data_IF_516953150694
#
_entry.id   IF_516953150694
#
_cell.length_a   1.000
_cell.length_b   1.000
_cell.length_c   1.000
_cell.angle_alpha   90.00
_cell.angle_beta   90.00
_cell.angle_gamma   90.00
#
_symmetry.space_group_name_H-M   'P 1'
#
loop_
_entity.id
_entity.type
_entity.pdbx_description
1 polymer ?
#
# COMPACT_ATOMS: atom_id res chain seq x y z
N UNK A 1 -3.23 -12.19 -15.87
CA UNK A 1 -4.47 -11.34 -15.43
C UNK A 1 -4.54 -10.40 -16.76
N UNK A 2 -3.54 -9.14 -16.75
CA UNK A 2 -3.46 -9.08 -17.72
C UNK A 2 -3.21 -9.14 -19.40
N UNK A 3 -2.41 -10.09 -19.64
CA UNK A 3 -2.45 -10.84 -20.79
C UNK A 3 -3.46 -11.89 -21.20
N UNK A 4 -4.50 -11.99 -20.25
CA UNK A 4 -5.35 -12.86 -20.55
C UNK A 4 -6.22 -11.76 -20.65
N UNK A 5 -6.85 -10.55 -20.24
CA UNK A 5 -7.86 -9.66 -20.88
C UNK A 5 -7.49 -9.40 -21.98
N UNK A 6 -6.29 -8.82 -22.47
CA UNK A 6 -5.75 -8.41 -23.90
C UNK A 6 -6.25 -9.76 -24.99
N UNK A 7 -5.58 -10.74 -24.72
CA UNK A 7 -5.76 -11.98 -25.69
C UNK A 7 -7.41 -12.20 -25.59
N UNK A 8 -8.71 -12.09 -24.76
CA UNK A 8 -9.73 -12.26 -25.03
C UNK A 8 -10.53 -10.50 -25.55
N UNK A 9 -9.81 -9.44 -25.32
CA UNK A 9 -10.12 -8.15 -26.46
C UNK A 9 -10.02 -8.83 -27.95
N UNK A 10 -8.57 -9.19 -28.03
CA UNK A 10 -8.37 -9.83 -29.64
C UNK A 10 -9.27 -10.63 -30.25
N UNK A 11 -10.04 -11.87 -29.10
CA UNK A 11 -10.82 -13.35 -29.50
C UNK A 11 -12.11 -11.99 -29.94
N UNK A 12 -12.81 -11.24 -28.93
CA UNK A 12 -14.15 -10.19 -29.05
C UNK A 12 -13.95 -9.80 -30.42
N UNK A 13 -12.90 -8.84 -30.70
CA UNK A 13 -12.87 -8.31 -31.59
C UNK A 13 -12.64 -9.38 -33.45
N UNK A 14 -12.33 -10.54 -33.32
CA UNK A 14 -11.80 -11.57 -34.35
C UNK A 14 -13.40 -12.08 -34.52
N UNK A 15 -14.57 -12.31 -33.70
CA UNK A 15 -15.24 -13.05 -33.48
C UNK A 15 -16.58 -11.94 -33.71
N UNK A 16 -16.31 -10.65 -33.29
CA UNK A 16 -17.27 -9.38 -34.48
C UNK A 16 -16.94 -9.51 -35.50
N UNK A 17 -16.14 -9.31 -36.10
CA UNK A 17 -15.53 -9.24 -37.40
C UNK A 17 -16.14 -10.43 -38.69
N UNK A 18 -16.18 -11.35 -37.88
CA UNK A 18 -16.82 -12.99 -38.28
C UNK A 18 -17.94 -12.60 -38.31
N UNK A 19 -18.62 -12.78 -36.91
CA UNK A 19 -20.15 -11.88 -37.76
C UNK A 19 -20.75 -11.36 -38.30
N UNK A 20 -20.05 -9.80 -38.34
CA UNK A 20 -20.04 -8.99 -39.85
C UNK A 20 -20.19 -9.71 -40.98
N UNK A 21 -19.40 -10.03 -41.30
CA UNK A 21 -19.15 -10.84 -42.50
C UNK A 21 -20.22 -11.74 -42.69
N UNK A 22 -20.75 -12.43 -41.41
CA UNK A 22 -21.83 -13.58 -41.87
C UNK A 22 -22.94 -12.90 -41.84
N UNK A 23 -23.41 -11.94 -41.14
CA UNK A 23 -24.43 -10.80 -41.64
C UNK A 23 -25.06 -10.45 -43.03
N UNK A 24 -23.52 -9.52 -43.36
CA UNK A 24 -23.60 -9.19 -44.91
C UNK A 24 -24.24 -10.02 -45.55
N UNK A 25 -23.49 -11.54 -45.53
CA UNK A 25 -23.87 -12.78 -46.43
C UNK A 25 -25.27 -13.11 -46.26
N UNK A 26 -25.49 -13.08 -45.48
CA UNK A 26 -26.98 -13.37 -45.16
C UNK A 26 -28.03 -12.46 -45.76
N UNK A 27 -27.87 -10.70 -45.15
CA UNK A 27 -28.04 -9.85 -46.06
C UNK A 27 -28.42 -10.14 -47.35
N UNK A 28 -27.14 -10.04 -47.90
CA UNK A 28 -27.02 -9.82 -49.07
C UNK A 28 -27.61 -11.68 -49.90
N UNK A 29 -27.86 -12.74 -49.63
CA UNK A 29 -28.46 -13.83 -49.73
C UNK A 29 -30.46 -13.67 -49.83
N UNK A 30 -30.60 -13.14 -48.27
CA UNK A 30 -32.40 -12.35 -48.10
C UNK A 30 -32.72 -11.81 -49.68
N UNK A 31 -31.74 -10.16 -49.84
CA UNK A 31 -31.82 -9.34 -51.05
C UNK A 31 -31.97 -10.05 -52.53
N UNK A 32 -31.37 -11.19 -52.53
CA UNK A 32 -31.27 -12.48 -53.66
C UNK A 32 -32.53 -12.67 -54.15
N UNK A 33 -32.76 -13.10 -53.11
CA UNK A 33 -34.25 -13.62 -53.00
C UNK A 33 -35.36 -13.14 -53.04
N UNK A 34 -35.43 -12.33 -52.67
CA UNK A 34 -36.50 -11.19 -52.63
C UNK A 34 -36.50 -10.50 -53.96
N UNK A 35 -35.51 -10.12 -54.40
CA UNK A 35 -35.08 -9.91 -55.83
C UNK A 35 -35.91 -10.77 -57.39
N UNK A 36 -35.81 -12.16 -56.42
CA UNK A 36 -36.73 -13.06 -57.88
C UNK A 36 -37.90 -13.43 -57.17
N UNK A 37 -38.64 -12.61 -56.41
CA UNK A 37 -40.04 -13.01 -56.07
C UNK A 37 -40.19 -13.89 -54.85
N UNK A 38 -39.34 -14.15 -54.03
CA UNK A 38 -39.34 -14.74 -52.57
C UNK A 38 -38.41 -15.88 -52.69
N UNK A 39 -38.25 -16.55 -51.98
CA UNK A 39 -37.67 -17.89 -51.27
C UNK A 39 -38.43 -19.20 -51.55
N UNK A 40 -38.18 -20.14 -52.35
CA UNK A 40 -38.75 -21.51 -51.86
C UNK A 40 -38.88 -21.71 -50.61
N UNK A 41 -39.83 -22.66 -50.32
CA UNK A 41 -40.02 -23.27 -48.90
C UNK A 41 -38.53 -23.92 -48.64
N UNK A 42 -37.62 -24.93 -48.93
CA UNK A 42 -36.39 -25.16 -48.76
C UNK A 42 -35.57 -23.99 -48.49
N UNK A 43 -35.17 -23.05 -49.35
CA UNK A 43 -34.36 -21.75 -49.18
C UNK A 43 -34.90 -20.58 -47.69
N UNK A 44 -36.48 -20.80 -47.81
CA UNK A 44 -36.71 -19.86 -46.88
C UNK A 44 -36.59 -20.54 -45.57
N UNK A 45 -36.90 -22.05 -45.12
CA UNK A 45 -36.30 -23.07 -43.88
C UNK A 45 -34.50 -22.69 -43.98
N UNK A 46 -33.69 -22.68 -44.68
CA UNK A 46 -32.27 -22.34 -44.60
C UNK A 46 -32.05 -21.37 -43.94
N UNK A 47 -32.59 -20.17 -44.41
CA UNK A 47 -32.55 -18.83 -44.26
C UNK A 47 -32.98 -18.94 -42.75
N UNK A 48 -34.16 -19.17 -42.49
CA UNK A 48 -34.49 -19.27 -40.71
C UNK A 48 -33.47 -20.18 -39.78
N UNK A 49 -32.70 -21.25 -40.15
CA UNK A 49 -31.40 -21.67 -39.48
C UNK A 49 -30.31 -20.99 -39.74
N UNK A 50 -30.03 -20.19 -40.90
CA UNK A 50 -28.94 -19.29 -40.81
C UNK A 50 -29.21 -18.16 -39.66
N UNK A 51 -30.80 -17.20 -39.77
CA UNK A 51 -30.62 -16.40 -38.89
C UNK A 51 -30.94 -17.10 -37.36
N UNK A 52 -31.12 -17.83 -37.01
CA UNK A 52 -30.97 -18.22 -35.45
C UNK A 52 -29.24 -19.09 -35.27
N UNK A 53 -28.57 -19.25 -36.33
CA UNK A 53 -26.93 -18.79 -36.42
C UNK A 53 -26.50 -17.83 -35.51
N UNK A 54 -26.73 -16.55 -36.55
CA UNK A 54 -26.27 -15.40 -36.18
C UNK A 54 -26.81 -14.84 -34.75
N UNK A 55 -28.15 -14.68 -33.78
CA UNK A 55 -29.03 -15.04 -32.79
C UNK A 55 -28.17 -15.28 -31.86
N UNK A 56 -27.50 -16.91 -32.09
CA UNK A 56 -26.65 -17.57 -31.43
C UNK A 56 -25.48 -16.67 -31.06
N UNK A 57 -24.65 -16.11 -32.54
CA UNK A 57 -23.73 -15.82 -32.37
C UNK A 57 -23.06 -14.55 -31.46
N UNK A 58 -24.56 -13.65 -31.80
CA UNK A 58 -25.01 -12.36 -30.89
C UNK A 58 -24.51 -12.49 -29.46
N UNK A 59 -25.62 -13.49 -28.87
CA UNK A 59 -25.96 -14.01 -27.50
C UNK A 59 -24.60 -14.53 -27.11
N UNK A 60 -23.74 -15.14 -27.61
CA UNK A 60 -22.54 -15.58 -27.37
C UNK A 60 -21.39 -14.37 -27.14
N UNK A 61 -21.32 -13.45 -28.29
CA UNK A 61 -20.25 -12.38 -28.18
C UNK A 61 -20.66 -11.45 -26.80
N UNK A 62 -22.32 -11.43 -26.65
CA UNK A 62 -22.43 -10.79 -25.50
C UNK A 62 -22.24 -10.87 -24.39
N UNK A 63 -21.93 -12.44 -24.58
CA UNK A 63 -21.64 -13.18 -22.85
C UNK A 63 -20.20 -12.79 -22.52
N UNK A 64 -19.40 -12.94 -23.65
CA UNK A 64 -18.25 -12.60 -23.66
C UNK A 64 -17.76 -11.47 -23.35
N UNK A 65 -17.95 -10.21 -23.82
CA UNK A 65 -18.74 -8.64 -22.92
C UNK A 65 -18.70 -8.68 -22.13
N UNK A 66 -19.62 -9.20 -21.52
CA UNK A 66 -20.24 -9.07 -19.96
C UNK A 66 -19.18 -9.29 -19.25
N UNK A 67 -18.60 -10.64 -19.16
CA UNK A 67 -17.52 -11.56 -18.69
C UNK A 67 -16.31 -9.85 -18.73
N UNK A 68 -15.91 -9.92 -19.84
CA UNK A 68 -14.54 -9.10 -19.71
C UNK A 68 -15.16 -7.72 -18.98
N UNK A 69 -16.10 -6.96 -19.19
CA UNK A 69 -16.85 -6.05 -18.40
C UNK A 69 -16.70 -5.85 -16.87
N UNK A 70 -16.81 -7.69 -16.50
CA UNK A 70 -16.84 -7.94 -14.70
C UNK A 70 -15.19 -7.69 -14.52
N UNK A 71 -14.98 -8.31 -15.33
CA UNK A 71 -12.90 -8.28 -14.80
C UNK A 71 -12.76 -6.75 -14.45
N UNK A 72 -12.93 -6.37 -15.69
CA UNK A 72 -12.44 -4.59 -15.74
C UNK A 72 -13.01 -4.08 -14.31
N UNK A 73 -14.10 -4.52 -14.05
CA UNK A 73 -14.15 -3.71 -13.14
C UNK A 73 -14.06 -4.28 -11.37
N UNK A 74 -13.61 -5.68 -11.47
CA UNK A 74 -12.58 -6.70 -10.24
C UNK A 74 -11.57 -5.52 -10.30
N UNK A 75 -10.84 -4.98 -11.73
CA UNK A 75 -9.14 -4.78 -11.21
C UNK A 75 -9.46 -3.43 -11.01
N UNK A 76 -10.43 -2.52 -10.81
CA UNK A 76 -10.41 -1.54 -10.79
C UNK A 76 -11.02 -1.66 -9.28
N UNK A 77 -11.28 -2.47 -8.79
CA UNK A 77 -11.69 -2.40 -6.95
C UNK A 77 -10.37 -2.74 -6.61
N UNK A 78 -9.67 -4.25 -7.14
CA UNK A 78 -8.13 -4.20 -6.75
C UNK A 78 -7.46 -2.88 -6.70
N UNK A 79 -7.46 -2.33 -7.60
CA UNK A 79 -6.49 -0.97 -7.48
C UNK A 79 -6.88 0.25 -7.04
N UNK A 80 -8.65 0.28 -6.12
CA UNK A 80 -8.51 1.06 -5.25
C UNK A 80 -8.32 1.01 -3.77
N UNK A 81 -8.59 -0.75 -3.48
CA UNK A 81 -7.47 -1.44 -1.94
C UNK A 81 -6.46 -0.89 -2.23
N UNK A 82 -5.64 -0.90 -2.80
CA UNK A 82 -4.23 -0.99 -3.20
C UNK A 82 -4.08 0.48 -2.84
N UNK A 83 -4.96 1.05 -3.75
CA UNK A 83 -4.31 2.70 -3.28
C UNK A 83 -4.88 3.12 -1.89
N UNK A 84 -5.69 2.66 -1.15
CA UNK A 84 -6.25 2.65 0.07
C UNK A 84 -5.22 2.62 1.01
N UNK A 85 -4.44 1.05 1.02
CA UNK A 85 -3.53 0.78 1.95
C UNK A 85 -2.31 1.45 1.30
N UNK A 86 -1.92 1.94 0.18
CA UNK A 86 -0.80 3.17 -0.12
C UNK A 86 -0.95 4.94 0.52
N UNK A 87 -2.02 5.01 1.02
CA UNK A 87 -2.76 6.05 1.74
C UNK A 87 -2.86 5.91 3.18
N UNK A 88 -2.85 4.82 3.33
CA UNK A 88 -2.74 4.62 5.07
C UNK A 88 -1.71 4.13 5.24
N UNK A 89 -0.20 3.28 4.61
CA UNK A 89 1.10 3.57 5.07
C UNK A 89 1.52 4.71 5.02
N UNK A 90 1.22 5.32 3.90
CA UNK A 90 2.07 6.79 4.15
C UNK A 90 1.11 7.63 5.42
N UNK A 91 0.07 7.37 5.65
CA UNK A 91 -0.43 8.30 7.20
C UNK A 91 0.30 7.24 8.03
N UNK A 92 0.84 6.32 7.64
CA UNK A 92 1.67 5.64 9.36
C UNK A 92 2.70 6.28 9.11
N UNK A 93 3.45 6.72 7.94
CA UNK A 93 5.05 7.12 7.80
C UNK A 93 4.98 8.54 8.16
N UNK A 94 4.16 9.10 7.93
CA UNK A 94 3.81 10.55 8.14
C UNK A 94 3.69 10.87 10.23
N UNK A 95 2.96 9.97 10.36
CA UNK A 95 2.96 10.25 11.82
C UNK A 95 3.63 9.23 12.73
N UNK A 96 4.74 8.33 12.11
CA UNK A 96 5.83 7.92 12.64
C UNK A 96 7.18 9.48 12.74
N UNK A 97 7.03 9.76 11.27
CA UNK A 97 7.75 10.78 11.51
C UNK A 97 7.33 11.70 12.05
N UNK A 98 6.37 12.50 12.09
CA UNK A 98 5.61 13.45 13.27
C UNK A 98 5.82 13.65 14.57
N UNK A 99 5.91 12.15 14.86
CA UNK A 99 5.74 11.72 16.52
C UNK A 99 7.71 11.69 16.79
N UNK A 100 8.39 11.09 16.03
CA UNK A 100 9.69 11.14 16.32
C UNK A 100 10.82 12.36 15.33
N UNK A 101 10.12 12.86 14.52
CA UNK A 101 10.76 14.46 14.24
C UNK A 101 10.75 14.73 15.33
N UNK A 102 9.62 15.10 16.17
CA UNK A 102 9.58 16.50 17.58
C UNK A 102 10.55 15.67 18.53
N UNK A 103 11.12 14.81 18.69
CA UNK A 103 12.51 14.49 19.69
C UNK A 103 13.73 14.22 18.66
N UNK A 104 14.77 15.09 18.88
CA UNK A 104 15.60 15.19 17.97
C UNK A 104 16.77 14.16 17.79
N UNK A 105 16.60 12.87 16.36
CA UNK A 105 17.84 11.88 16.16
C UNK A 105 17.75 10.95 16.81
N UNK A 106 17.44 10.39 18.08
CA UNK A 106 18.34 9.79 19.19
C UNK A 106 17.42 9.98 20.10
N UNK A 107 16.68 10.39 20.70
CA UNK A 107 15.57 9.96 21.84
C UNK A 107 15.02 8.61 22.25
N UNK A 108 15.35 7.75 22.36
CA UNK A 108 15.33 6.84 23.57
C UNK A 108 14.37 6.90 24.36
N UNK A 109 14.35 8.19 24.53
CA UNK A 109 13.44 8.85 25.97
C UNK A 109 13.57 9.65 26.36
N UNK A 110 12.60 10.30 27.52
CA UNK A 110 12.20 11.92 28.07
C UNK A 110 12.32 11.77 29.12
N UNK A 111 12.39 12.87 30.14
CA UNK A 111 12.29 13.50 31.15
C UNK A 111 11.27 14.70 31.00
N UNK A 112 10.09 14.49 31.51
CA UNK A 112 9.18 15.74 31.67
C UNK A 112 8.35 15.28 32.50
N UNK A 113 7.88 17.09 32.93
CA UNK A 113 7.13 16.84 34.02
C UNK A 113 6.83 15.68 34.80
N UNK A 114 7.69 15.62 35.30
CA UNK A 114 7.59 14.22 37.03
C UNK A 114 7.89 13.11 36.41
N UNK A 115 7.59 12.80 34.76
CA UNK A 115 7.28 11.60 33.95
C UNK A 115 8.93 11.31 33.44
N UNK A 116 8.79 9.78 33.49
CA UNK A 116 10.62 9.55 32.28
C UNK A 116 8.90 8.76 31.39
N UNK A 117 9.16 8.78 30.22
CA UNK A 117 9.03 8.12 28.98
C UNK A 117 9.97 7.36 28.45
N UNK A 118 9.75 5.92 28.10
CA UNK A 118 10.96 5.38 27.37
C UNK A 118 10.53 5.34 26.14
N UNK A 119 10.64 5.04 24.55
CA UNK A 119 10.13 5.09 23.55
C UNK A 119 11.37 3.45 22.93
N UNK A 120 12.54 3.50 23.07
CA UNK A 120 13.27 2.13 22.50
C UNK A 120 14.26 2.25 23.43
N UNK A 121 14.97 0.74 23.86
CA UNK A 121 16.35 0.55 24.21
C UNK A 121 16.40 -1.09 23.30
N UNK A 122 17.90 -1.33 23.47
CA UNK A 122 18.29 -2.18 22.51
C UNK A 122 18.41 -3.76 23.82
N UNK A 123 18.74 -3.23 24.51
CA UNK A 123 18.67 -3.96 25.74
C UNK A 123 18.81 -3.89 27.37
N UNK A 124 19.15 -4.43 28.24
CA UNK A 124 19.02 -4.29 29.56
C UNK A 124 20.01 -2.95 30.12
N UNK A 125 21.07 -3.42 29.86
CA UNK A 125 22.13 -2.32 29.87
C UNK A 125 21.70 -0.86 29.38
N UNK A 126 21.44 -0.96 28.20
CA UNK A 126 20.82 -0.06 27.52
C UNK A 126 19.88 0.93 27.94
N UNK A 127 18.83 -0.04 28.46
CA UNK A 127 17.48 0.71 29.55
C UNK A 127 17.78 1.17 30.82
N UNK A 128 19.09 0.32 31.37
CA UNK A 128 19.75 1.14 32.73
C UNK A 128 20.22 2.68 32.46
N UNK A 129 21.23 2.58 31.53
CA UNK A 129 22.00 3.82 30.62
C UNK A 129 20.79 4.67 30.22
N UNK A 130 19.88 4.55 29.93
CA UNK A 130 19.10 5.55 29.36
C UNK A 130 18.15 6.00 30.66
N UNK A 131 17.59 5.10 31.62
CA UNK A 131 16.92 5.47 32.73
C UNK A 131 17.70 6.74 33.74
N UNK A 132 19.49 6.16 34.05
CA UNK A 132 20.02 6.79 34.53
C UNK A 132 20.64 8.57 33.60
N UNK A 133 20.19 8.61 32.47
CA UNK A 133 20.39 9.61 31.86
C UNK A 133 19.46 10.73 32.58
N UNK A 134 17.98 9.80 32.27
CA UNK A 134 16.52 10.81 32.44
C UNK A 134 16.56 10.64 34.10
N UNK A 135 16.99 10.26 35.27
CA UNK A 135 17.04 10.50 36.13
C UNK A 135 18.11 11.61 36.52
N UNK A 136 19.16 11.96 35.58
CA UNK A 136 19.45 13.01 35.76
C UNK A 136 19.00 14.09 35.38
N UNK A 137 18.53 13.77 34.03
CA UNK A 137 17.65 15.40 34.05
C UNK A 137 16.10 15.77 35.07
N UNK A 138 15.88 14.49 35.48
CA UNK A 138 15.21 15.09 37.03
C UNK A 138 15.68 15.03 37.87
N UNK A 139 16.90 14.85 38.40
CA UNK A 139 17.89 15.68 39.39
C UNK A 139 17.91 17.19 38.51
N UNK A 140 17.59 17.68 37.45
CA UNK A 140 18.12 19.09 37.52
C UNK A 140 19.33 19.46 36.42
N UNK A 141 20.25 17.76 36.56
CA UNK A 141 21.63 17.74 35.53
C UNK A 141 21.12 18.05 33.85
N UNK A 142 21.93 18.78 32.90
CA UNK A 142 21.53 19.16 31.81
C UNK A 142 22.59 18.58 31.18
N UNK A 143 22.89 18.35 29.70
CA UNK A 143 24.03 17.52 29.12
C UNK A 143 25.37 18.17 29.30
N UNK A 144 26.31 16.80 29.13
CA UNK A 144 27.52 17.38 29.44
C UNK A 144 28.24 17.07 28.14
N UNK A 145 29.52 17.80 27.61
CA UNK A 145 30.30 17.82 26.35
C UNK A 145 31.16 16.22 26.32
N UNK A 146 31.39 15.82 27.27
CA UNK A 146 31.91 14.53 27.21
C UNK A 146 31.39 12.82 26.62
N UNK A 147 31.80 12.58 25.79
CA UNK A 147 31.58 11.40 25.41
C UNK A 147 30.98 10.11 26.01
N UNK A 148 32.26 10.33 27.03
CA UNK A 148 32.04 9.26 28.29
C UNK A 148 30.95 9.45 29.39
N UNK A 149 30.37 10.97 29.66
CA UNK A 149 29.58 10.98 30.74
C UNK A 149 28.09 10.56 30.22
N UNK A 150 27.35 10.25 30.81
CA UNK A 150 25.78 9.18 31.26
C UNK A 150 25.51 10.50 30.96
N UNK A 151 25.58 12.12 30.71
CA UNK A 151 24.73 12.88 30.52
C UNK A 151 25.00 13.49 28.81
N UNK A 152 25.70 12.69 28.22
CA UNK A 152 26.27 12.92 26.84
C UNK A 152 25.04 13.03 26.01
N UNK A 153 24.47 14.23 24.90
CA UNK A 153 23.31 14.25 24.49
C UNK A 153 23.11 13.04 23.20
N UNK A 154 23.75 12.15 23.13
CA UNK A 154 23.57 11.35 22.11
C UNK A 154 24.12 9.43 22.46
N UNK A 155 23.46 8.89 22.68
CA UNK A 155 24.27 7.39 22.40
C UNK A 155 25.21 7.13 22.04
N UNK A 156 26.23 6.38 22.43
CA UNK A 156 27.55 6.54 21.58
C UNK A 156 28.01 4.64 22.29
N UNK A 157 28.58 4.18 21.15
CA UNK A 157 29.43 3.17 21.40
C UNK A 157 30.56 2.80 22.59
N UNK A 158 30.59 3.70 22.81
CA UNK A 158 31.67 4.06 24.29
C UNK A 158 31.03 3.99 25.37
N UNK A 159 29.64 4.00 25.25
CA UNK A 159 29.01 3.93 26.74
C UNK A 159 28.72 2.29 26.77
N UNK A 160 28.28 1.54 25.80
CA UNK A 160 28.21 0.45 26.02
C UNK A 160 29.05 -1.17 26.64
N UNK A 161 30.21 -0.46 27.11
CA UNK A 161 31.49 -1.02 27.37
C UNK A 161 31.27 -0.98 29.21
N UNK A 162 30.49 -0.58 29.55
CA UNK A 162 30.16 0.10 31.12
C UNK A 162 31.40 1.06 31.45
N UNK A 163 31.79 1.88 31.11
CA UNK A 163 32.57 3.01 30.84
C UNK A 163 32.34 4.15 31.18
N UNK A 164 31.00 4.40 31.23
CA UNK A 164 29.99 5.47 31.45
C UNK A 164 30.52 5.84 32.91
N UNK A 165 30.26 7.30 33.35
CA UNK A 165 30.19 8.04 34.36
C UNK A 165 29.27 9.38 34.62
N UNK A 166 29.25 9.34 35.83
CA UNK A 166 28.64 11.11 36.32
C UNK A 166 29.97 11.69 36.42
N UNK A 167 30.01 12.75 36.02
CA UNK A 167 30.83 13.58 36.36
C UNK A 167 31.14 14.02 38.37
N UNK A 168 32.27 13.79 38.37
CA UNK A 168 32.62 14.41 40.09
C UNK A 168 31.63 15.93 40.31
N UNK A 169 32.08 16.51 39.63
CA UNK A 169 31.96 18.30 39.71
C UNK A 169 30.22 18.25 39.44
N UNK A 170 29.14 17.37 38.90
CA UNK A 170 27.72 17.18 38.40
C UNK A 170 27.33 17.04 40.03
N UNK A 171 27.69 15.75 40.28
CA UNK A 171 27.53 14.93 41.84
C UNK A 171 27.18 16.26 42.89
N UNK A 172 28.24 17.14 42.85
CA UNK A 172 28.61 17.85 44.11
C UNK A 172 27.43 19.10 43.93
N UNK A 173 27.46 19.57 42.52
CA UNK A 173 26.17 20.25 42.23
C UNK A 173 24.75 19.95 42.56
N UNK A 174 24.45 18.29 42.50
CA UNK A 174 23.22 17.77 43.10
C UNK A 174 23.32 17.91 44.54
N UNK A 175 24.44 17.59 45.11
CA UNK A 175 24.42 17.47 46.87
C UNK A 175 24.31 18.96 47.35
N UNK A 176 24.99 20.18 46.57
CA UNK A 176 24.18 21.45 47.15
C UNK A 176 23.27 21.55 46.69
N UNK A 177 22.43 20.94 45.65
CA UNK A 177 21.32 21.90 45.61
C UNK A 177 19.92 21.29 46.31
N UNK A 178 20.00 19.93 46.47
CA UNK A 178 19.18 18.93 46.92
C UNK A 178 19.70 18.81 48.43
N UNK A 179 20.38 19.56 49.03
CA UNK A 179 20.66 19.15 50.56
C UNK A 179 21.15 18.21 51.23
N UNK A 180 21.62 17.00 49.98
CA UNK A 180 22.20 15.82 50.61
C UNK A 180 23.90 15.70 51.39
N UNK A 181 23.76 15.49 52.26
CA UNK A 181 25.18 15.76 53.17
C UNK A 181 25.81 14.25 52.25
#
# INVERSE_FOLDING_TARGET
MRSAYDEREVSIAELKAYYEEQLQLFELTVQAWNARGGASRGAYDELLREQGRLDSYVSDLNALIEEQNRQAERLNQLAGQEQEKVVGFNTGVNRFNETFALGGDDEQGIYGSGTINVYQFDDHEDLVMLLTHEFGHALGLGHDGDPQSVMFPRKNERQDDGGAYIPSGTLQGLFRRCNLR
#
